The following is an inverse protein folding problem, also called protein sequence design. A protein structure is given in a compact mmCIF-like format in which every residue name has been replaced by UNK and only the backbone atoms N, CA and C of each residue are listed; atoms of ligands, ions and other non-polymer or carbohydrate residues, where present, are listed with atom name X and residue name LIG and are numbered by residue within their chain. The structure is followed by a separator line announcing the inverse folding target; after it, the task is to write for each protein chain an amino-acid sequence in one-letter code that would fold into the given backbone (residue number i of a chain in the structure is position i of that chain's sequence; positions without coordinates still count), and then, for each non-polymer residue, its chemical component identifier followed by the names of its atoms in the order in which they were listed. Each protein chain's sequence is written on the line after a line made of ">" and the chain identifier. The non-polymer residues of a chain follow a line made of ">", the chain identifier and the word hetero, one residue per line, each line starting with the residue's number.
data_IF_064707563582
#
_entry.id   IF_064707563582
#
_cell.length_a   1.000
_cell.length_b   1.000
_cell.length_c   1.000
_cell.angle_alpha   90.00
_cell.angle_beta   90.00
_cell.angle_gamma   90.00
#
_symmetry.space_group_name_H-M   'P 1'
#
loop_
_entity.id
_entity.type
_entity.pdbx_description
1 polymer ?
#
# COMPACT_ATOMS: atom_id res chain seq x y z
N UNK A 1 3.00 14.82 8.24
CA UNK A 1 2.92 15.73 6.94
C UNK A 1 4.53 15.00 6.33
N UNK A 2 4.49 15.55 5.36
CA UNK A 2 5.63 14.51 4.30
C UNK A 2 5.70 12.66 4.25
N UNK A 3 5.16 12.43 4.26
CA UNK A 3 4.93 11.14 4.17
C UNK A 3 4.75 10.36 3.30
N UNK A 4 6.21 9.15 3.02
CA UNK A 4 5.62 8.87 1.56
C UNK A 4 4.99 7.85 1.63
N UNK A 5 4.26 8.14 0.23
CA UNK A 5 2.78 6.85 0.44
C UNK A 5 3.14 5.79 -0.66
N UNK A 6 2.66 4.74 -0.75
CA UNK A 6 2.71 3.75 -1.68
C UNK A 6 1.02 3.33 -1.86
N UNK A 7 0.32 3.26 -2.84
CA UNK A 7 -1.05 2.58 -3.06
C UNK A 7 -0.87 1.93 -3.80
N UNK A 8 -0.72 0.51 -3.38
CA UNK A 8 -0.56 -0.82 -4.30
C UNK A 8 -1.68 -1.07 -5.17
N UNK A 9 -3.07 -0.75 -4.98
CA UNK A 9 -4.03 -1.07 -5.85
C UNK A 9 -5.00 -0.17 -6.37
N UNK A 10 -4.38 1.41 -6.43
CA UNK A 10 -5.11 2.33 -6.31
C UNK A 10 -6.27 2.93 -7.51
N UNK A 11 -7.26 1.98 -7.33
CA UNK A 11 -8.12 2.11 -8.08
C UNK A 11 -9.47 2.58 -7.58
N UNK A 12 -10.08 3.56 -7.46
CA UNK A 12 -9.52 5.02 -8.74
C UNK A 12 -8.46 6.05 -8.18
N UNK A 13 -7.32 5.01 -6.85
CA UNK A 13 -6.54 6.07 -5.79
C UNK A 13 -7.24 7.03 -5.50
N UNK A 14 -8.49 7.18 -4.50
CA UNK A 14 -8.89 8.04 -4.01
C UNK A 14 -8.05 8.71 -2.57
N UNK A 15 -7.78 6.94 -2.00
CA UNK A 15 -7.08 7.37 -0.25
C UNK A 15 -5.61 8.01 -0.78
N UNK A 16 -4.82 7.81 -1.42
CA UNK A 16 -3.42 8.03 -1.10
C UNK A 16 -3.80 9.88 -2.19
N UNK A 17 -4.78 9.86 -3.18
CA UNK A 17 -4.87 11.10 -3.50
C UNK A 17 -5.32 12.50 -2.59
N UNK A 18 -6.26 11.77 -1.55
CA UNK A 18 -6.59 12.57 -0.46
C UNK A 18 -5.97 12.50 0.72
N UNK A 19 -4.71 11.38 0.75
CA UNK A 19 -3.75 12.07 1.99
C UNK A 19 -2.71 13.23 1.49
N UNK A 20 -2.39 13.63 0.22
CA UNK A 20 -1.95 14.88 -0.37
C UNK A 20 -2.40 16.21 0.01
N UNK A 21 -3.07 16.22 -0.34
CA UNK A 21 -3.79 17.74 0.08
C UNK A 21 -3.30 17.91 1.93
N UNK A 22 -3.13 16.70 2.24
CA UNK A 22 -3.19 16.86 3.98
C UNK A 22 -1.73 17.02 4.42
N UNK A 23 -0.82 16.70 3.64
CA UNK A 23 0.39 17.02 3.59
C UNK A 23 1.68 15.72 3.54
N UNK A 24 0.63 14.66 3.06
CA UNK A 24 1.36 13.37 2.61
C UNK A 24 2.34 14.14 0.96
N UNK A 25 3.25 13.16 1.42
CA UNK A 25 4.29 13.61 -0.10
C UNK A 25 5.76 13.19 -0.47
N UNK A 26 5.82 12.50 -1.13
CA UNK A 26 5.16 12.21 -2.42
C UNK A 26 3.98 10.66 -2.59
N UNK A 27 3.38 10.51 -3.38
CA UNK A 27 2.65 8.97 -3.68
C UNK A 27 2.98 8.24 -4.80
N UNK A 28 2.97 7.10 -4.69
CA UNK A 28 2.94 6.28 -5.71
C UNK A 28 2.06 5.65 -5.85
N UNK A 29 1.32 5.51 -6.90
CA UNK A 29 0.06 4.75 -7.31
C UNK A 29 0.17 3.66 -8.44
N UNK A 30 -0.05 2.23 -7.73
CA UNK A 30 -0.08 1.29 -8.72
C UNK A 30 -1.29 0.49 -9.40
N UNK A 31 -1.62 0.66 -10.03
CA UNK A 31 -3.17 -0.03 -10.78
C UNK A 31 -2.73 -1.18 -12.28
N UNK A 32 -3.32 -2.08 -11.80
CA UNK A 32 -3.01 -2.92 -12.91
C UNK A 32 -4.05 -3.03 -14.29
N UNK A 33 -5.26 -2.37 -13.96
CA UNK A 33 -6.58 -2.22 -14.97
C UNK A 33 -6.43 -0.89 -15.88
N UNK A 34 -5.92 -1.16 -17.32
CA UNK A 34 -6.02 0.00 -17.64
C UNK A 34 -6.67 1.28 -17.81
N UNK A 35 -8.36 1.34 -17.83
CA UNK A 35 -9.32 2.19 -17.59
C UNK A 35 -8.66 2.43 -15.82
N UNK A 36 -9.17 1.73 -14.96
CA UNK A 36 -8.87 2.74 -13.67
C UNK A 36 -7.94 3.22 -14.20
N UNK A 37 -6.45 2.92 -14.41
CA UNK A 37 -5.31 3.52 -14.44
C UNK A 37 -5.57 4.94 -15.32
N UNK A 38 -6.26 4.87 -16.12
CA UNK A 38 -6.54 6.22 -17.03
C UNK A 38 -7.37 6.99 -16.12
N UNK A 39 -8.34 6.50 -15.30
CA UNK A 39 -8.93 7.48 -14.53
C UNK A 39 -7.89 8.33 -12.91
N UNK A 40 -7.45 7.05 -12.67
CA UNK A 40 -6.02 7.93 -11.71
C UNK A 40 -5.10 8.72 -12.34
N UNK A 41 -5.20 8.71 -13.49
CA UNK A 41 -4.16 9.94 -14.31
C UNK A 41 -4.99 11.12 -14.40
N UNK A 42 -6.09 10.93 -15.11
CA UNK A 42 -7.25 11.70 -15.05
C UNK A 42 -7.28 13.00 -13.25
N UNK A 43 -7.20 12.45 -12.40
CA UNK A 43 -7.66 12.42 -11.51
C UNK A 43 -6.17 13.49 -10.87
N UNK A 44 -5.09 12.86 -11.53
CA UNK A 44 -3.79 13.56 -11.23
C UNK A 44 -3.66 14.93 -11.68
N UNK A 45 -3.99 14.41 -13.04
CA UNK A 45 -4.04 15.99 -13.82
C UNK A 45 -4.96 16.96 -13.25
N UNK A 46 -6.15 16.64 -12.88
CA UNK A 46 -7.37 17.15 -12.32
C UNK A 46 -6.74 18.06 -10.84
N UNK A 47 -6.01 17.39 -10.19
CA UNK A 47 -5.53 18.34 -8.75
C UNK A 47 -4.70 18.92 -9.18
N UNK A 48 -3.88 19.04 -10.33
CA UNK A 48 -2.55 19.53 -10.55
C UNK A 48 -1.26 19.52 -9.82
N UNK A 49 -1.25 17.86 -9.82
CA UNK A 49 0.00 17.18 -8.92
C UNK A 49 1.01 17.03 -10.38
N UNK A 50 2.30 17.39 -9.79
CA UNK A 50 3.11 16.78 -10.59
C UNK A 50 4.15 15.48 -10.07
N UNK A 51 4.57 15.34 -10.75
CA UNK A 51 5.38 13.70 -10.77
C UNK A 51 6.42 13.18 -9.58
N UNK A 52 6.49 14.87 -8.59
CA UNK A 52 7.13 14.88 -7.77
C UNK A 52 6.41 14.58 -6.37
N UNK A 53 5.07 14.75 -7.02
CA UNK A 53 3.70 14.23 -5.71
C UNK A 53 2.56 13.47 -5.57
N UNK A 54 2.29 13.15 -7.11
CA UNK A 54 1.91 11.94 -7.37
C UNK A 54 2.60 10.98 -8.82
N UNK A 55 2.92 9.65 -8.33
CA UNK A 55 3.09 9.08 -9.68
C UNK A 55 2.44 7.68 -9.72
N UNK A 56 1.37 7.31 -11.29
CA UNK A 56 1.13 6.45 -11.32
C UNK A 56 2.41 5.30 -12.00
N UNK A 57 2.02 3.80 -10.74
CA UNK A 57 2.63 2.62 -11.86
C UNK A 57 1.88 2.02 -12.78
N UNK A 58 1.83 1.98 -13.63
CA UNK A 58 0.86 0.83 -14.68
C UNK A 58 1.23 -0.61 -13.88
N UNK A 59 0.63 -1.28 -13.72
CA UNK A 59 0.64 -3.01 -13.77
C UNK A 59 0.64 -3.53 -12.07
N UNK A 60 0.44 -4.59 -11.80
CA UNK A 60 0.40 -5.70 -10.93
C UNK A 60 1.85 -5.12 -10.02
N UNK A 61 1.67 -4.46 -8.80
CA UNK A 61 2.94 -4.17 -7.72
C UNK A 61 3.22 -5.84 -7.55
N UNK A 62 1.95 -6.73 -7.13
CA UNK A 62 2.43 -7.74 -6.16
C UNK A 62 3.44 -8.70 -6.88
N UNK A 63 3.52 -8.68 -8.54
CA UNK A 63 4.35 -9.17 -9.49
C UNK A 63 6.03 -8.39 -9.39
N UNK A 64 5.44 -7.47 -10.33
CA UNK A 64 6.55 -6.27 -10.17
C UNK A 64 6.98 -5.51 -9.06
N UNK A 65 6.85 -5.31 -8.19
CA UNK A 65 7.01 -4.70 -7.50
C UNK A 65 6.91 -2.90 -7.25
N UNK A 66 7.59 -1.99 -6.25
CA UNK A 66 7.57 -0.86 -6.76
C UNK A 66 9.11 -0.13 -5.67
N UNK A 67 10.00 0.46 -6.30
CA UNK A 67 10.41 1.67 -5.93
C UNK A 67 10.78 3.08 -5.52
N UNK A 68 11.14 2.91 -4.02
CA UNK A 68 10.95 4.07 -3.31
C UNK A 68 11.13 4.99 -4.07
N UNK A 69 10.52 6.54 -4.19
CA UNK A 69 11.12 7.63 -4.80
C UNK A 69 12.05 8.49 -3.92
N UNK A 70 13.42 7.90 -3.47
CA UNK A 70 14.15 8.56 -3.17
C UNK A 70 14.33 8.42 -1.30
N UNK A 71 12.72 8.00 -0.98
CA UNK A 71 12.79 8.48 0.51
C UNK A 71 11.85 6.85 0.64
N UNK A 72 12.66 6.39 1.62
CA UNK A 72 11.61 4.93 2.18
C UNK A 72 10.13 5.05 2.35
N UNK A 73 9.10 4.36 1.70
CA UNK A 73 8.05 4.47 2.13
C UNK A 73 7.08 4.53 3.67
N UNK A 74 6.08 5.41 3.65
CA UNK A 74 6.15 5.61 5.26
C UNK A 74 4.84 4.63 5.58
N UNK A 75 3.72 5.25 4.77
CA UNK A 75 2.67 4.26 4.71
C UNK A 75 2.34 3.72 3.43
N UNK A 76 1.73 2.29 3.22
CA UNK A 76 1.23 1.74 2.23
C UNK A 76 -0.16 0.89 2.23
N UNK A 77 -0.88 1.29 0.95
CA UNK A 77 -2.62 0.99 1.71
C UNK A 77 -2.33 -0.15 0.63
N UNK A 78 -3.16 -1.48 0.92
CA UNK A 78 -3.19 -2.26 0.49
C UNK A 78 -4.67 -2.89 0.07
N UNK A 79 -4.87 -3.01 -0.59
CA UNK A 79 -6.77 -3.14 -1.14
C UNK A 79 -6.19 -4.70 -2.64
N UNK A 80 -6.06 -5.30 -2.36
CA UNK A 80 -5.79 -6.24 -3.34
C UNK A 80 -6.80 -6.58 -3.76
N UNK A 81 -7.11 -7.61 -5.05
CA UNK A 81 -8.19 -8.30 -5.79
C UNK A 81 -8.38 -9.89 -4.51
N UNK A 82 -10.25 -9.44 -4.87
CA UNK A 82 -10.17 -10.30 -3.76
C UNK A 82 -10.00 -12.18 -3.70
N UNK A 83 -9.18 -12.54 -4.81
CA UNK A 83 -8.72 -13.83 -4.72
C UNK A 83 -6.96 -13.49 -4.47
N UNK A 84 -6.61 -12.63 -4.06
CA UNK A 84 -4.81 -12.30 -3.96
C UNK A 84 -4.45 -13.04 -2.10
N UNK A 85 -3.51 -14.05 -2.71
CA UNK A 85 -3.29 -14.79 -1.43
C UNK A 85 -3.03 -13.79 -0.45
N UNK A 86 -2.72 -13.58 0.96
CA UNK A 86 -1.75 -12.98 1.47
C UNK A 86 -0.31 -13.31 1.58
N UNK A 87 -0.32 -14.43 1.15
CA UNK A 87 1.61 -14.84 1.08
C UNK A 87 2.08 -13.49 -0.09
N UNK A 88 1.62 -13.22 -1.08
CA UNK A 88 2.03 -12.35 -1.83
C UNK A 88 2.11 -10.92 -1.59
N UNK A 89 1.10 -10.93 -0.58
CA UNK A 89 1.09 -9.55 -0.18
C UNK A 89 2.20 -9.39 0.85
N UNK A 90 3.19 -10.07 1.67
CA UNK A 90 3.91 -10.34 2.53
C UNK A 90 5.34 -10.27 1.61
N UNK A 91 5.14 -11.13 0.71
CA UNK A 91 5.85 -11.37 -0.55
C UNK A 91 6.29 -9.70 -0.75
N UNK A 92 5.26 -8.88 -1.64
CA UNK A 92 5.88 -7.38 -1.74
C UNK A 92 6.28 -6.86 -0.57
N UNK A 93 5.95 -6.93 0.74
CA UNK A 93 6.39 -6.34 1.61
C UNK A 93 8.02 -6.48 2.01
N UNK A 94 8.22 -7.65 2.05
CA UNK A 94 9.61 -8.22 1.91
C UNK A 94 10.86 -8.19 1.23
N UNK A 95 10.18 -7.91 -0.32
CA UNK A 95 10.71 -7.16 -1.24
C UNK A 95 11.69 -6.08 -1.24
N UNK A 96 10.37 -5.21 -0.77
CA UNK A 96 10.68 -3.87 -0.46
C UNK A 96 11.56 -3.43 0.94
N UNK A 97 11.40 -4.28 2.20
CA UNK A 97 12.36 -4.10 2.77
C UNK A 97 14.04 -4.45 2.58
N UNK A 98 13.99 -5.62 1.52
CA UNK A 98 15.33 -5.97 0.99
C UNK A 98 16.06 -5.09 0.36
N UNK A 99 14.86 -4.14 -0.64
CA UNK A 99 15.46 -2.90 -1.33
C UNK A 99 15.92 -1.74 -0.03
N UNK A 100 15.33 -1.34 1.19
CA UNK A 100 15.35 -0.73 1.73
C UNK A 100 14.62 0.52 1.62
N UNK A 101 13.15 -0.02 1.42
CA UNK A 101 12.32 0.87 0.60
C UNK A 101 11.17 1.18 1.84
N UNK A 102 11.24 0.10 2.84
CA UNK A 102 10.85 0.70 3.89
C UNK A 102 11.13 1.25 4.80
N UNK A 103 10.68 2.71 5.97
CA UNK A 103 10.59 3.26 6.77
C UNK A 103 10.99 2.17 8.02
N UNK A 104 11.27 2.53 9.04
CA UNK A 104 10.92 2.00 10.14
C UNK A 104 9.71 1.72 11.46
N UNK A 105 9.32 3.33 10.99
CA UNK A 105 8.14 3.06 11.37
C UNK A 105 6.91 3.06 10.68
N UNK A 106 6.90 2.80 9.20
CA UNK A 106 5.71 1.83 8.46
C UNK A 106 4.52 1.53 9.09
N UNK A 107 3.58 2.29 8.48
CA UNK A 107 2.43 1.68 8.50
C UNK A 107 1.68 0.63 7.90
N UNK A 108 1.14 -0.21 7.45
CA UNK A 108 0.59 -0.84 6.20
C UNK A 108 -1.13 -1.06 6.55
N UNK A 109 -1.78 -0.37 5.68
CA UNK A 109 -3.32 -0.41 5.71
C UNK A 109 -3.64 -1.46 4.88
N UNK A 110 -4.41 -2.96 5.21
CA UNK A 110 -4.62 -3.67 4.59
C UNK A 110 -6.06 -4.34 4.56
N UNK A 111 -6.84 -4.08 3.02
CA UNK A 111 -8.19 -4.94 3.71
C UNK A 111 -7.91 -6.70 3.01
N UNK A 112 -8.62 -7.45 3.39
CA UNK A 112 -8.65 -8.55 2.66
C UNK A 112 -10.14 -9.25 3.26
N UNK A 113 -10.05 -10.60 2.38
CA UNK A 113 -11.35 -10.96 3.10
C UNK A 113 -11.23 -11.63 4.56
N UNK A 114 -11.96 -12.04 5.48
CA UNK A 114 -12.22 -12.48 6.68
C UNK A 114 -11.71 -13.45 6.70
N UNK A 115 -12.23 -14.50 5.95
CA UNK A 115 -11.42 -15.83 5.62
C UNK A 115 -9.89 -15.91 6.11
N UNK A 116 -9.25 -14.97 5.78
CA UNK A 116 -7.98 -15.02 5.47
C UNK A 116 -7.38 -14.42 6.88
N UNK A 117 -8.04 -13.85 7.93
CA UNK A 117 -7.61 -13.76 9.32
C UNK A 117 -6.58 -14.14 10.04
N UNK A 118 -6.90 -15.67 9.65
CA UNK A 118 -5.87 -16.51 10.70
C UNK A 118 -3.98 -16.10 9.73
N UNK A 119 -4.67 -16.45 8.77
CA UNK A 119 -3.65 -16.72 7.40
C UNK A 119 -2.48 -15.36 7.60
N UNK A 120 -3.16 -14.18 7.59
CA UNK A 120 -2.60 -12.78 8.06
C UNK A 120 -1.82 -12.48 9.37
N UNK A 121 -2.10 -13.01 10.49
CA UNK A 121 -2.03 -13.07 11.56
C UNK A 121 -0.87 -14.26 11.32
N UNK A 122 -0.79 -14.99 11.24
CA UNK A 122 0.25 -16.20 10.99
C UNK A 122 1.75 -15.58 10.24
N UNK A 123 1.28 -14.71 8.91
CA UNK A 123 2.34 -14.16 8.40
C UNK A 123 2.81 -12.91 8.88
N UNK A 124 1.92 -12.05 9.24
CA UNK A 124 2.39 -10.93 9.66
C UNK A 124 3.62 -11.02 10.83
N UNK A 125 3.62 -12.10 12.06
CA UNK A 125 3.62 -12.69 12.68
C UNK A 125 5.23 -12.86 12.47
N UNK A 126 5.44 -13.68 11.14
CA UNK A 126 6.82 -14.16 10.92
C UNK A 126 7.47 -13.31 9.69
N UNK A 127 6.66 -12.26 9.36
CA UNK A 127 7.43 -11.51 8.88
C UNK A 127 7.73 -10.09 9.60
N UNK A 128 7.32 -10.40 10.82
CA UNK A 128 8.48 -8.99 11.78
C UNK A 128 6.96 -8.07 11.89
N UNK A 129 5.78 -8.42 11.62
CA UNK A 129 4.47 -7.32 11.66
C UNK A 129 3.74 -7.41 13.00
N UNK A 130 3.15 -6.85 13.19
CA UNK A 130 1.99 -6.65 14.22
C UNK A 130 0.92 -6.28 14.08
N UNK A 131 -0.30 -6.39 13.87
CA UNK A 131 -1.49 -5.98 14.08
C UNK A 131 -2.40 -5.20 15.01
N UNK A 132 -1.51 -3.87 14.61
CA UNK A 132 -2.40 -3.10 15.79
C UNK A 132 -3.68 -2.59 15.81
N UNK A 133 -4.44 -3.10 14.80
CA UNK A 133 -5.90 -3.16 14.75
C UNK A 133 -6.38 -3.51 13.49
N UNK A 134 -7.60 -4.18 13.96
CA UNK A 134 -8.53 -5.02 13.02
C UNK A 134 -9.81 -4.56 13.58
N UNK A 135 -10.64 -4.22 12.07
CA UNK A 135 -11.90 -3.78 12.05
C UNK A 135 -12.52 -5.26 10.81
N UNK A 136 -13.55 -5.13 11.20
CA UNK A 136 -14.82 -6.07 10.27
C UNK A 136 -15.64 -5.32 9.71
N UNK A 137 -15.99 -5.21 8.30
CA UNK A 137 -17.05 -4.85 7.86
C UNK A 137 -17.34 -5.82 6.92
N UNK A 138 -18.46 -6.54 6.85
CA UNK A 138 -19.52 -7.40 6.39
C UNK A 138 -18.06 -8.94 7.01
N UNK A 139 -17.41 -8.96 5.23
CA UNK A 139 -16.72 -10.21 5.27
C UNK A 139 -15.51 -9.83 4.82
N UNK A 140 -14.78 -8.51 4.98
CA UNK A 140 -13.75 -7.63 4.48
C UNK A 140 -13.08 -7.16 6.14
N UNK A 141 -12.09 -7.34 5.95
CA UNK A 141 -11.15 -7.36 6.87
C UNK A 141 -10.17 -6.09 7.01
N UNK A 142 -10.15 -5.08 7.53
CA UNK A 142 -9.40 -3.79 7.56
C UNK A 142 -7.84 -4.13 8.51
N UNK A 143 -7.15 -4.62 8.51
CA UNK A 143 -5.72 -4.08 9.28
C UNK A 143 -4.82 -3.11 9.19
N UNK A 144 -4.33 -2.86 10.32
CA UNK A 144 -3.11 -1.69 10.29
C UNK A 144 -1.95 -2.45 11.02
N UNK A 145 -1.14 -2.61 10.07
CA UNK A 145 -0.03 -3.40 10.32
C UNK A 145 1.22 -2.65 10.88
N UNK A 146 1.95 -2.61 12.39
CA UNK A 146 2.97 -1.75 12.43
C UNK A 146 3.87 -2.74 12.02
N UNK A 147 5.55 -2.39 12.06
CA UNK A 147 6.65 -3.21 11.96
C UNK A 147 7.34 -3.39 13.64
N UNK A 148 6.99 -4.47 13.93
CA UNK A 148 8.16 -5.20 15.31
C UNK A 148 9.55 -4.74 15.36
N UNK A 149 9.71 -3.67 16.39
CA UNK A 149 11.17 -3.01 16.67
C UNK A 149 12.28 -4.20 17.06
N UNK A 150 13.22 -4.85 15.69
CA UNK A 150 13.70 -5.36 16.74
C UNK A 150 14.97 -4.70 17.31
N UNK A 151 15.12 -5.01 18.56
CA UNK A 151 16.79 -4.48 18.96
C UNK A 151 18.07 -5.18 18.50
#
# INVERSE_FOLDING_TARGET
>A
DGAVVLDASAAPGALSLEALPRGADPAMLCERDRDAAAVIERNIAALRLGRDRARLLPGDVLKRGAAAPGRPFDLIFLDPPYATDPAEVFGLLSRLDAADALAADLIVSYEHDASDDDAVETLAETSGYEIASRRHFGDTTLDLLERLCTE
#
